data_IF_788041467306
#
_entry.id   IF_788041467306
#
_cell.length_a   1.000
_cell.length_b   1.000
_cell.length_c   1.000
_cell.angle_alpha   90.00
_cell.angle_beta   90.00
_cell.angle_gamma   90.00
#
_symmetry.space_group_name_H-M   'P 1'
#
loop_
_entity.id
_entity.type
_entity.pdbx_description
1 polymer ?
#
# COMPACT_ATOMS: atom_id res chain seq x y z
N UNK A 1 23.88 -8.74 11.11
CA UNK A 1 24.16 -9.22 9.37
C UNK A 1 22.92 -9.47 8.68
N UNK A 2 21.70 -8.73 9.37
CA UNK A 2 20.40 -9.06 8.33
C UNK A 2 20.72 -7.75 7.33
N UNK A 3 21.37 -6.44 7.31
CA UNK A 3 21.41 -5.18 6.30
C UNK A 3 21.76 -5.50 5.28
N UNK A 4 23.08 -6.43 4.70
CA UNK A 4 23.38 -6.72 3.26
C UNK A 4 22.55 -7.21 2.39
N UNK A 5 21.62 -8.28 2.44
CA UNK A 5 20.68 -8.09 1.44
C UNK A 5 19.47 -7.08 0.89
N UNK A 6 19.92 -6.39 1.90
CA UNK A 6 18.78 -4.71 1.00
C UNK A 6 19.57 -3.70 0.53
N UNK A 7 20.70 -4.45 0.40
CA UNK A 7 22.10 -3.81 -0.87
C UNK A 7 21.99 -4.49 -1.91
N UNK A 8 21.30 -5.02 -2.44
CA UNK A 8 21.43 -5.59 -3.54
C UNK A 8 20.71 -4.59 -4.91
N UNK A 9 21.77 -3.92 -5.64
CA UNK A 9 21.37 -3.12 -6.43
C UNK A 9 20.34 -3.18 -7.84
N UNK A 10 20.62 -4.76 -8.02
CA UNK A 10 19.96 -5.65 -8.89
C UNK A 10 18.08 -5.94 -8.56
N UNK A 11 18.01 -6.10 -7.25
CA UNK A 11 16.73 -6.28 -6.55
C UNK A 11 16.48 -4.51 -6.89
N UNK A 12 17.34 -3.84 -6.44
CA UNK A 12 16.22 -2.56 -6.38
C UNK A 12 16.20 -2.05 -7.83
N UNK A 13 16.74 -2.23 -9.18
CA UNK A 13 16.36 -1.90 -10.37
C UNK A 13 15.57 -3.22 -11.04
N UNK A 14 15.22 -4.49 -10.76
CA UNK A 14 13.96 -4.94 -10.48
C UNK A 14 12.40 -4.32 -9.88
N UNK A 15 12.99 -3.94 -8.92
CA UNK A 15 11.62 -3.13 -8.14
C UNK A 15 11.48 -2.24 -9.00
N UNK A 16 12.07 -1.27 -8.90
CA UNK A 16 12.06 -0.08 -9.79
C UNK A 16 11.13 -0.41 -10.95
N UNK A 17 11.50 -0.92 -11.67
CA UNK A 17 11.00 -1.31 -13.13
C UNK A 17 8.96 -1.87 -12.94
N UNK A 18 9.23 -2.73 -11.99
CA UNK A 18 7.99 -3.00 -11.56
C UNK A 18 6.98 -2.22 -11.33
N UNK A 19 7.31 -1.30 -10.46
CA UNK A 19 6.75 0.27 -10.44
C UNK A 19 6.26 0.64 -11.86
N UNK A 20 7.29 0.39 -12.15
CA UNK A 20 7.22 1.95 -13.45
C UNK A 20 6.37 0.75 -14.54
N UNK A 21 6.62 0.28 -14.72
CA UNK A 21 5.68 -0.62 -15.73
C UNK A 21 4.02 -0.85 -15.26
N UNK A 22 4.33 -0.89 -13.83
CA UNK A 22 2.80 -0.64 -13.05
C UNK A 22 2.22 0.36 -13.24
N UNK A 23 2.88 1.73 -13.14
CA UNK A 23 2.32 3.46 -13.57
C UNK A 23 2.23 3.43 -14.88
N UNK A 24 2.82 3.04 -15.70
CA UNK A 24 2.39 3.11 -17.07
C UNK A 24 1.16 2.18 -17.75
N UNK A 25 1.06 1.20 -17.05
CA UNK A 25 -0.16 0.51 -17.27
C UNK A 25 -1.75 1.29 -16.48
N UNK A 26 -0.88 2.39 -15.68
CA UNK A 26 -2.23 2.80 -14.61
C UNK A 26 -2.07 4.23 -14.48
N UNK A 27 -1.73 4.91 -15.43
CA UNK A 27 -1.52 6.78 -15.97
C UNK A 27 -2.76 7.04 -14.87
N UNK A 28 -3.77 6.70 -14.70
CA UNK A 28 -5.27 7.54 -14.07
C UNK A 28 -5.37 6.60 -12.58
N UNK A 29 -5.02 5.95 -12.29
CA UNK A 29 -4.76 5.09 -10.68
C UNK A 29 -4.27 5.87 -9.84
N UNK A 30 -4.77 6.95 -9.26
CA UNK A 30 -4.42 7.59 -8.35
C UNK A 30 -4.35 7.14 -6.99
N UNK A 31 -5.40 6.31 -6.51
CA UNK A 31 -5.64 5.61 -5.44
C UNK A 31 -5.38 3.67 -5.17
N UNK A 32 -4.75 3.42 -4.52
CA UNK A 32 -4.09 2.15 -4.12
C UNK A 32 -5.37 1.35 -3.52
N UNK A 33 -6.58 0.88 -4.06
CA UNK A 33 -7.24 -0.03 -3.34
C UNK A 33 -6.99 -1.26 -2.84
N UNK A 34 -6.79 -1.38 -1.17
CA UNK A 34 -6.81 -2.40 -0.94
C UNK A 34 -7.87 -3.65 -0.91
N UNK A 35 -7.43 -4.90 -0.04
CA UNK A 35 -8.32 -5.77 -0.45
C UNK A 35 -9.69 -5.57 0.81
N UNK A 36 -9.03 -4.89 2.12
CA UNK A 36 -10.36 -4.46 3.31
C UNK A 36 -10.53 -3.10 2.66
N UNK A 37 -10.27 -2.43 1.89
CA UNK A 37 -11.19 -0.92 1.67
C UNK A 37 -12.08 -1.19 0.16
N UNK A 38 -11.89 -2.33 -0.71
CA UNK A 38 -13.61 -3.18 -1.35
C UNK A 38 -13.84 -3.87 -0.21
N UNK A 39 -13.74 -4.63 0.78
CA UNK A 39 -14.47 -5.27 1.12
C UNK A 39 -15.25 -4.26 1.71
N UNK A 40 -14.83 -3.73 2.81
CA UNK A 40 -15.50 -2.04 3.56
C UNK A 40 -16.67 -1.70 3.14
N UNK A 41 -16.49 -1.41 1.44
CA UNK A 41 -16.96 -0.48 0.91
C UNK A 41 -18.26 -1.27 0.19
N UNK A 42 -18.08 -2.77 -0.29
CA UNK A 42 -18.90 -3.89 -0.32
C UNK A 42 -20.16 -3.65 1.44
N UNK A 43 -19.69 -3.55 2.27
CA UNK A 43 -20.53 -4.18 3.15
C UNK A 43 -20.82 -3.01 4.05
N UNK A 44 -20.15 -1.70 3.88
CA UNK A 44 -20.51 -0.65 4.83
C UNK A 44 -21.92 0.02 4.87
N UNK A 45 -22.96 -0.41 4.01
CA UNK A 45 -24.34 -0.09 3.77
C UNK A 45 -25.23 -0.84 4.78
N UNK A 46 -24.70 -2.08 4.62
CA UNK A 46 -25.43 -3.25 5.14
C UNK A 46 -25.03 -3.01 6.70
N UNK A 47 -23.43 -3.00 7.40
CA UNK A 47 -22.90 -2.28 8.51
C UNK A 47 -24.05 -0.52 9.26
N UNK A 48 -23.84 -0.35 8.19
CA UNK A 48 -24.44 0.99 8.91
C UNK A 48 -26.13 1.20 9.10
N UNK A 49 -26.77 -0.50 8.37
CA UNK A 49 -28.36 0.30 8.41
C UNK A 49 -28.43 -0.56 9.87
N UNK A 50 -27.74 -1.84 10.07
CA UNK A 50 -27.87 -2.37 11.55
C UNK A 50 -27.44 -1.76 12.88
N UNK A 51 -26.15 -0.87 12.41
CA UNK A 51 -26.37 0.08 13.71
C UNK A 51 -27.24 1.39 13.59
N UNK A 52 -28.33 1.79 14.31
CA UNK A 52 -28.83 2.78 14.57
C UNK A 52 -28.21 4.37 14.51
N UNK A 53 -28.44 4.86 14.26
CA UNK A 53 -27.85 6.19 13.90
C UNK A 53 -27.55 7.00 15.11
N UNK A 54 -26.56 6.87 15.87
CA UNK A 54 -25.83 7.89 17.05
C UNK A 54 -24.84 6.64 18.34
N UNK A 55 -24.45 5.58 17.71
CA UNK A 55 -23.24 4.73 18.46
C UNK A 55 -21.78 5.83 18.39
N UNK A 56 -21.79 6.34 20.06
CA UNK A 56 -20.74 6.96 20.63
C UNK A 56 -19.31 6.48 20.25
N UNK A 57 -19.03 7.20 19.53
CA UNK A 57 -17.31 7.11 19.04
C UNK A 57 -16.47 6.53 20.12
N UNK A 58 -16.41 4.94 19.95
CA UNK A 58 -15.33 4.23 20.91
C UNK A 58 -13.74 5.05 20.28
N UNK A 59 -13.12 5.36 21.52
CA UNK A 59 -11.71 6.00 21.27
C UNK A 59 -11.41 6.50 19.44
N UNK A 60 -12.85 7.71 19.59
CA UNK A 60 -12.52 8.37 18.18
C UNK A 60 -12.87 7.57 16.72
N UNK A 61 -13.28 6.21 17.24
CA UNK A 61 -13.89 5.69 16.02
C UNK A 61 -14.82 5.13 15.52
N UNK A 62 -15.37 5.25 14.35
CA UNK A 62 -17.07 5.10 14.07
C UNK A 62 -17.29 3.69 14.72
N UNK A 63 -18.37 3.18 15.19
CA UNK A 63 -18.43 2.43 15.72
C UNK A 63 -19.12 1.07 13.99
N UNK A 64 -19.82 1.36 12.99
CA UNK A 64 -19.35 1.40 12.01
C UNK A 64 -18.00 0.68 11.60
N UNK A 65 -17.12 1.47 11.45
CA UNK A 65 -15.49 1.19 11.44
C UNK A 65 -15.14 -0.39 11.83
N UNK A 66 -15.37 -0.08 13.15
CA UNK A 66 -15.15 -0.84 14.19
C UNK A 66 -15.29 -2.47 13.61
N UNK A 67 -17.09 -2.66 13.42
CA UNK A 67 -17.98 -3.93 13.05
C UNK A 67 -16.84 -4.22 11.94
N UNK A 68 -17.08 -3.30 11.00
CA UNK A 68 -16.25 -3.44 9.55
C UNK A 68 -14.95 -4.40 9.70
N UNK A 69 -14.02 -3.82 10.41
CA UNK A 69 -12.35 -4.25 10.73
C UNK A 69 -13.06 -5.70 11.86
N UNK A 70 -13.86 -5.50 12.92
CA UNK A 70 -14.12 -7.55 13.35
C UNK A 70 -14.12 -8.65 11.99
N UNK A 71 -15.28 -7.73 11.25
CA UNK A 71 -15.80 -8.78 9.83
C UNK A 71 -14.58 -9.25 8.93
N UNK A 72 -13.71 -8.26 8.94
CA UNK A 72 -12.89 -8.57 8.23
C UNK A 72 -11.61 -9.36 9.04
N UNK A 73 -11.16 -9.52 9.93
CA UNK A 73 -10.50 -10.29 10.59
C UNK A 73 -11.10 -11.79 11.03
N UNK A 74 -12.31 -12.06 10.77
CA UNK A 74 -13.30 -13.24 11.11
C UNK A 74 -13.20 -14.17 9.88
N UNK A 75 -13.34 -13.06 8.57
CA UNK A 75 -13.59 -13.95 6.99
C UNK A 75 -12.36 -14.87 7.25
N UNK A 76 -12.65 -16.23 6.31
CA UNK A 76 -12.06 -17.27 6.04
C UNK A 76 -10.79 -16.81 4.73
N UNK A 77 -9.50 -17.14 4.69
CA UNK A 77 -8.75 -16.98 4.44
C UNK A 77 -8.79 -17.18 2.69
N UNK A 78 -9.85 -17.63 2.06
CA UNK A 78 -10.03 -17.84 0.88
C UNK A 78 -11.19 -16.93 0.52
N UNK A 79 -11.90 -16.18 1.10
CA UNK A 79 -12.74 -15.07 0.65
C UNK A 79 -11.62 -13.65 0.76
N UNK A 80 -11.07 -13.72 2.25
CA UNK A 80 -9.81 -12.85 2.13
C UNK A 80 -8.74 -12.51 1.00
N UNK A 81 -8.70 -13.55 0.58
CA UNK A 81 -7.50 -13.68 -1.03
C UNK A 81 -8.22 -13.16 -2.01
N UNK A 82 -10.04 -13.51 -2.25
CA UNK A 82 -10.75 -12.97 -3.39
C UNK A 82 -10.19 -11.55 -3.42
N UNK A 83 -10.64 -10.52 -2.35
CA UNK A 83 -10.64 -9.23 -2.30
C UNK A 83 -9.21 -8.92 -2.64
N UNK A 84 -8.35 -9.78 -2.11
CA UNK A 84 -7.13 -8.96 -2.21
C UNK A 84 -6.47 -9.17 -3.60
N UNK A 85 -7.04 -10.33 -4.63
CA UNK A 85 -6.80 -10.57 -5.37
C UNK A 85 -7.62 -9.67 -6.78
N UNK A 86 -8.61 -8.87 -5.97
CA UNK A 86 -9.89 -7.97 -6.89
C UNK A 86 -8.47 -6.70 -6.68
N UNK A 87 -8.03 -6.65 -5.32
CA UNK A 87 -7.19 -5.29 -5.38
C UNK A 87 -6.08 -5.23 -6.56
N UNK A 88 -5.69 -4.20 -7.52
CA UNK A 88 -4.92 -4.26 -8.44
C UNK A 88 -3.61 -4.53 -7.46
N UNK A 89 -2.73 -5.02 -7.83
CA UNK A 89 -1.70 -5.52 -6.73
C UNK A 89 -0.85 -4.48 -7.42
N UNK A 90 -0.42 -3.28 -6.88
CA UNK A 90 0.57 -2.24 -7.13
C UNK A 90 1.40 -2.53 -6.33
N UNK A 91 2.73 -2.38 -6.78
CA UNK A 91 3.87 -3.04 -6.01
C UNK A 91 4.13 -1.97 -5.16
N UNK A 92 4.73 -2.88 -3.82
CA UNK A 92 5.23 -1.78 -3.18
C UNK A 92 6.65 -0.79 -3.82
N UNK A 93 6.43 0.48 -3.30
CA UNK A 93 7.21 1.30 -3.83
C UNK A 93 8.55 0.82 -3.17
N UNK A 94 9.91 1.76 -4.01
CA UNK A 94 11.33 1.20 -3.71
C UNK A 94 11.25 1.25 -2.36
N UNK A 95 10.46 2.60 -1.96
CA UNK A 95 11.30 3.16 -0.40
C UNK A 95 10.66 2.73 0.50
N UNK A 96 9.56 1.72 0.48
CA UNK A 96 8.99 0.84 1.33
C UNK A 96 10.00 -0.72 2.00
N UNK A 97 11.26 -0.99 0.82
CA UNK A 97 11.28 -2.51 0.56
C UNK A 97 13.01 -1.93 1.33
N UNK A 98 13.29 -0.76 0.34
CA UNK A 98 15.09 -0.17 0.27
C UNK A 98 14.41 1.15 1.16
N UNK A 99 14.89 1.11 2.78
CA UNK A 99 14.04 2.17 3.43
C UNK A 99 15.93 2.70 3.56
N UNK A 100 16.16 3.99 2.77
CA UNK A 100 17.05 4.47 2.48
C UNK A 100 17.46 4.91 4.21
N UNK A 101 16.55 5.87 4.67
CA UNK A 101 16.85 5.98 5.92
C UNK A 101 17.17 4.83 7.24
N UNK A 102 16.89 4.12 6.84
CA UNK A 102 17.78 3.15 7.58
C UNK A 102 19.23 2.18 7.57
N UNK A 103 19.40 2.32 5.69
CA UNK A 103 20.29 2.09 5.59
C UNK A 103 21.12 2.55 4.09
N UNK A 104 20.96 3.79 4.03
CA UNK A 104 21.75 4.52 3.05
C UNK A 104 21.61 5.91 3.48
N UNK A 105 21.18 6.41 4.53
CA UNK A 105 21.17 6.99 4.99
C UNK A 105 20.22 8.17 4.42
N UNK A 106 19.99 9.55 4.84
CA UNK A 106 19.37 10.72 3.87
C UNK A 106 20.13 11.08 2.64
N UNK A 107 19.41 11.03 0.82
CA UNK A 107 20.02 11.07 0.01
C UNK A 107 18.79 12.49 -0.55
N UNK A 108 19.26 13.37 -1.30
CA UNK A 108 18.19 14.54 -1.69
C UNK A 108 17.75 13.60 -2.47
N UNK A 109 15.84 14.19 -2.81
CA UNK A 109 15.19 13.99 -3.81
C UNK A 109 15.86 14.62 -5.44
N UNK A 110 16.70 14.94 -5.23
CA UNK A 110 17.12 15.62 -6.98
C UNK A 110 18.61 14.78 -7.12
N UNK A 111 19.10 14.33 -6.17
CA UNK A 111 20.11 13.48 -6.56
C UNK A 111 20.52 12.24 -7.38
N UNK A 112 19.09 11.78 -7.77
CA UNK A 112 19.16 10.92 -9.66
C UNK A 112 19.76 12.00 -10.39
N UNK A 113 18.93 13.35 -10.27
CA UNK A 113 18.58 14.37 -11.98
C UNK A 113 20.71 14.89 -11.74
N UNK A 114 21.05 15.36 -10.37
CA UNK A 114 22.26 16.16 -10.29
C UNK A 114 23.41 14.63 -11.21
N UNK A 115 23.21 13.56 -10.34
CA UNK A 115 24.31 12.49 -10.98
C UNK A 115 24.35 12.22 -12.71
N UNK A 116 22.63 12.31 -13.21
CA UNK A 116 22.48 12.61 -14.44
C UNK A 116 23.11 13.70 -15.66
N UNK A 117 23.00 15.24 -14.72
CA UNK A 117 23.69 15.95 -15.57
C UNK A 117 25.06 15.87 -15.66
N UNK A 118 25.54 15.19 -14.14
CA UNK A 118 27.27 15.21 -14.34
C UNK A 118 27.70 13.93 -15.30
N UNK A 119 26.77 12.73 -15.36
CA UNK A 119 27.27 11.85 -16.48
C UNK A 119 27.45 12.41 -18.04
N UNK A 120 26.43 13.54 -17.95
CA UNK A 120 25.81 13.74 -19.27
C UNK A 120 26.66 15.01 -19.85
N UNK A 121 27.90 15.60 -18.45
CA UNK A 121 28.80 16.77 -18.97
C UNK A 121 30.16 15.98 -19.64
#
# INVERSE_FOLDING_TARGET
DEVMPKMNPQQASKQFKLVNRWQAKHQHSLRRKGGFLLFSQEMLADVKAEISTGGIPAYGRDPAALKLLNMWYELDGKTRRKYQKRAARCPDPSLSIWRPDIYFASVSETFENEVKTFLEA
#
